data_IF_800371752933
#
_entry.id   IF_800371752933
#
_cell.length_a   1.000
_cell.length_b   1.000
_cell.length_c   1.000
_cell.angle_alpha   90.00
_cell.angle_beta   90.00
_cell.angle_gamma   90.00
#
_symmetry.space_group_name_H-M   'P 1'
#
loop_
_entity.id
_entity.type
_entity.pdbx_description
1 polymer ?
#
# COMPACT_ATOMS: atom_id res chain seq x y z
N UNK A 1 26.92 -12.97 -8.85
CA UNK A 1 26.52 -13.55 -9.71
C UNK A 1 25.88 -13.28 -10.72
N UNK A 2 26.68 -12.69 -12.01
CA UNK A 2 26.10 -12.38 -13.13
C UNK A 2 24.77 -13.27 -14.20
N UNK A 3 23.33 -12.61 -14.16
CA UNK A 3 22.49 -13.31 -14.83
C UNK A 3 22.71 -13.53 -16.17
N UNK A 4 22.95 -14.95 -16.67
CA UNK A 4 22.71 -15.05 -18.17
C UNK A 4 21.86 -14.27 -18.92
N UNK A 5 22.30 -13.61 -20.27
CA UNK A 5 21.94 -13.48 -20.82
C UNK A 5 20.78 -11.74 -20.46
N UNK A 6 19.78 -11.33 -21.31
CA UNK A 6 18.63 -10.30 -20.93
C UNK A 6 17.73 -11.53 -19.93
N UNK A 7 18.30 -11.76 -18.96
CA UNK A 7 17.45 -12.20 -18.12
C UNK A 7 17.32 -11.29 -16.44
N UNK A 8 16.49 -11.38 -16.06
CA UNK A 8 16.09 -10.56 -14.73
C UNK A 8 15.68 -11.31 -13.71
N UNK A 9 15.65 -11.14 -12.50
CA UNK A 9 15.02 -12.38 -11.75
C UNK A 9 13.98 -11.18 -10.79
N UNK A 10 12.63 -12.58 -10.15
CA UNK A 10 11.46 -11.72 -9.57
C UNK A 10 11.39 -12.46 -8.09
N UNK A 11 11.66 -11.43 -6.93
CA UNK A 11 11.83 -11.76 -5.99
C UNK A 11 10.14 -11.89 -5.04
N UNK A 12 10.45 -12.70 -4.74
CA UNK A 12 8.78 -13.20 -3.78
C UNK A 12 9.13 -13.56 -2.70
N UNK A 13 8.15 -13.45 -1.73
CA UNK A 13 8.05 -13.78 -0.13
C UNK A 13 6.69 -14.46 -0.17
N UNK A 14 7.87 -15.55 0.81
CA UNK A 14 6.39 -16.73 0.80
C UNK A 14 5.47 -16.02 2.51
N UNK A 15 4.11 -15.98 1.92
CA UNK A 15 3.31 -15.37 3.31
C UNK A 15 2.78 -16.54 4.90
N UNK A 16 3.29 -17.62 4.08
CA UNK A 16 3.07 -18.91 5.09
C UNK A 16 2.68 -18.48 6.22
N UNK A 17 3.52 -17.38 6.87
CA UNK A 17 4.44 -17.04 8.72
C UNK A 17 2.51 -16.42 8.86
N UNK A 18 1.60 -16.09 7.80
CA UNK A 18 0.59 -15.16 8.57
C UNK A 18 -0.88 -15.31 7.71
N UNK A 19 -1.84 -15.74 7.69
CA UNK A 19 -2.56 -15.66 9.32
C UNK A 19 -2.76 -16.99 9.75
N UNK A 20 -2.61 -18.03 9.04
CA UNK A 20 -2.64 -19.40 9.29
C UNK A 20 -1.79 -20.68 8.76
N UNK A 21 -1.23 -21.23 10.10
CA UNK A 21 -0.07 -22.07 9.73
C UNK A 21 -0.23 -23.55 8.92
N UNK A 22 -1.47 -23.67 8.87
CA UNK A 22 -2.12 -24.44 7.75
C UNK A 22 -2.50 -24.40 6.70
N UNK A 23 -2.16 -23.16 6.41
CA UNK A 23 -2.97 -22.57 4.38
C UNK A 23 -1.57 -23.07 3.82
N UNK A 24 -1.79 -23.57 2.52
CA UNK A 24 -0.87 -23.25 1.46
C UNK A 24 -0.03 -22.42 1.18
N UNK A 25 1.24 -22.14 0.77
CA UNK A 25 1.95 -21.25 0.55
C UNK A 25 1.70 -20.45 -0.40
N UNK A 26 1.90 -18.74 -0.06
CA UNK A 26 1.26 -17.54 -0.99
C UNK A 26 2.17 -16.90 -1.18
N UNK A 27 2.78 -16.84 -2.64
CA UNK A 27 3.83 -16.35 -2.57
C UNK A 27 3.33 -14.73 -3.20
N UNK A 28 4.33 -13.68 -2.61
CA UNK A 28 3.47 -12.57 -2.81
C UNK A 28 5.06 -11.62 -3.40
N UNK A 29 4.98 -10.87 -4.68
CA UNK A 29 5.65 -10.41 -5.61
C UNK A 29 5.98 -9.04 -4.96
N UNK A 30 7.52 -9.04 -4.32
CA UNK A 30 8.27 -7.85 -4.12
C UNK A 30 8.16 -7.20 -5.03
N UNK A 31 9.30 -7.44 -6.21
CA UNK A 31 9.63 -6.83 -7.25
C UNK A 31 11.00 -7.60 -7.88
N UNK A 32 11.77 -6.87 -8.22
CA UNK A 32 12.78 -7.30 -9.27
C UNK A 32 14.21 -7.04 -9.11
N UNK A 33 15.17 -7.34 -9.43
CA UNK A 33 16.57 -7.25 -9.87
C UNK A 33 17.10 -7.97 -11.15
N UNK A 34 17.69 -7.56 -11.74
CA UNK A 34 18.38 -7.29 -13.19
C UNK A 34 20.25 -7.00 -13.34
N UNK A 35 20.84 -7.34 -14.13
CA UNK A 35 22.18 -6.88 -14.45
C UNK A 35 22.23 -5.52 -14.34
N UNK A 36 21.31 -4.70 -14.84
CA UNK A 36 21.29 -3.34 -15.25
C UNK A 36 21.01 -2.63 -13.36
N UNK A 37 20.46 -3.51 -12.26
CA UNK A 37 19.93 -2.78 -11.20
C UNK A 37 20.25 -4.25 -10.15
N UNK A 38 21.20 -4.50 -10.03
CA UNK A 38 21.69 -5.91 -9.02
C UNK A 38 21.68 -5.88 -7.68
N UNK A 39 20.55 -4.90 -7.23
CA UNK A 39 20.22 -4.81 -5.83
C UNK A 39 19.05 -4.27 -5.53
N UNK A 40 17.75 -4.32 -4.31
CA UNK A 40 16.86 -4.18 -4.39
C UNK A 40 16.73 -4.29 -2.59
N UNK A 41 15.66 -3.28 -1.99
CA UNK A 41 15.50 -3.42 -0.31
C UNK A 41 13.64 -3.14 -0.95
N UNK A 42 13.52 -4.54 0.10
CA UNK A 42 11.81 -4.55 0.24
C UNK A 42 11.28 -4.62 1.58
N UNK A 43 10.31 -3.85 2.22
CA UNK A 43 10.09 -3.51 3.51
C UNK A 43 8.67 -4.98 3.65
N UNK A 44 9.11 -6.01 5.01
CA UNK A 44 8.42 -6.81 5.27
C UNK A 44 7.08 -6.74 5.21
N UNK A 45 7.80 -5.85 6.72
CA UNK A 45 6.75 -5.50 7.81
C UNK A 45 5.14 -5.15 7.67
N UNK A 46 4.73 -4.34 6.45
CA UNK A 46 3.90 -4.29 6.27
C UNK A 46 2.82 -4.93 5.31
N UNK A 47 3.16 -5.85 4.91
CA UNK A 47 2.46 -6.91 3.95
C UNK A 47 1.68 -7.66 4.78
N UNK A 48 1.23 -7.68 5.87
CA UNK A 48 0.24 -7.99 6.93
C UNK A 48 -0.87 -7.53 6.69
N UNK A 49 -0.95 -5.89 6.28
CA UNK A 49 -2.04 -5.05 6.37
C UNK A 49 -2.41 -5.28 4.98
N UNK A 50 -1.92 -5.71 4.10
CA UNK A 50 -2.66 -5.71 2.63
C UNK A 50 -3.93 -6.16 2.51
N UNK A 51 -3.42 -7.63 3.22
CA UNK A 51 -4.17 -8.86 2.87
C UNK A 51 -5.73 -8.49 3.70
N UNK A 52 -5.86 -7.78 4.46
CA UNK A 52 -7.35 -7.03 4.65
C UNK A 52 -8.08 -5.99 3.74
N UNK A 53 -7.97 -6.02 2.82
CA UNK A 53 -8.34 -5.27 1.59
C UNK A 53 -8.13 -5.62 0.37
N UNK A 54 -7.11 -6.24 -0.56
CA UNK A 54 -7.17 -7.11 -1.30
C UNK A 54 -6.99 -8.69 -1.40
N UNK A 55 -8.31 -9.35 -2.12
CA UNK A 55 -8.82 -10.68 -1.97
C UNK A 55 -7.59 -10.77 -3.73
N UNK A 56 -6.24 -11.19 -3.75
CA UNK A 56 -5.61 -11.14 -5.09
C UNK A 56 -4.80 -12.49 -4.96
N UNK A 57 -5.49 -13.72 -4.58
CA UNK A 57 -5.40 -14.71 -4.39
C UNK A 57 -4.72 -15.82 -5.90
N UNK A 58 -4.10 -14.91 -6.54
CA UNK A 58 -3.74 -15.12 -8.23
C UNK A 58 -2.32 -15.83 -8.09
N UNK A 59 -2.04 -16.07 -7.42
CA UNK A 59 -0.04 -16.35 -7.73
C UNK A 59 0.02 -17.97 -6.65
N UNK A 60 -0.46 -19.07 -6.54
CA UNK A 60 -0.69 -19.89 -5.53
C UNK A 60 0.41 -20.86 -5.85
N UNK A 61 1.12 -20.79 -7.24
CA UNK A 61 1.58 -21.98 -7.81
C UNK A 61 3.01 -21.86 -8.88
N UNK A 62 3.72 -20.68 -8.65
CA UNK A 62 4.88 -20.37 -8.92
C UNK A 62 6.05 -21.18 -8.46
N UNK A 63 6.31 -21.67 -7.27
CA UNK A 63 7.21 -22.27 -6.50
C UNK A 63 6.21 -24.17 -6.66
N UNK A 64 5.39 -24.29 -7.01
CA UNK A 64 4.85 -25.94 -6.60
C UNK A 64 4.17 -25.65 -5.42
N UNK A 65 3.96 -27.20 -4.74
CA UNK A 65 3.33 -27.25 -3.75
C UNK A 65 4.73 -27.72 -2.79
N UNK A 66 4.73 -26.48 -1.29
CA UNK A 66 6.14 -26.98 -0.84
C UNK A 66 5.62 -27.09 0.49
N UNK A 67 6.06 -27.95 1.55
CA UNK A 67 5.64 -28.44 2.63
C UNK A 67 5.39 -27.19 3.53
N UNK A 68 4.79 -27.36 4.63
CA UNK A 68 4.21 -26.28 5.46
C UNK A 68 5.79 -25.64 6.37
N UNK A 69 5.88 -24.77 6.46
CA UNK A 69 7.09 -23.68 6.89
C UNK A 69 6.88 -22.96 7.88
N UNK A 70 7.91 -22.87 9.17
CA UNK A 70 7.46 -21.68 10.25
C UNK A 70 8.68 -20.53 9.57
N UNK A 71 9.03 -20.38 8.87
CA UNK A 71 10.34 -19.80 8.52
C UNK A 71 9.85 -19.31 7.50
N UNK A 72 10.35 -17.82 7.57
CA UNK A 72 10.25 -17.05 6.00
C UNK A 72 10.82 -17.47 4.74
N UNK A 73 10.27 -17.93 3.71
CA UNK A 73 10.77 -17.98 2.32
C UNK A 73 10.86 -17.28 1.45
N UNK A 74 11.63 -17.07 1.04
CA UNK A 74 12.26 -15.92 -0.41
C UNK A 74 12.45 -16.86 -1.80
N UNK A 75 11.47 -16.46 -2.45
CA UNK A 75 11.61 -17.27 -3.70
C UNK A 75 12.45 -16.39 -4.60
N UNK A 76 13.18 -16.55 -5.38
CA UNK A 76 13.76 -16.01 -6.89
C UNK A 76 13.28 -16.98 -7.76
N UNK A 77 12.35 -16.18 -8.82
CA UNK A 77 12.10 -17.13 -10.40
C UNK A 77 13.37 -16.21 -11.31
N UNK A 78 13.46 -17.04 -12.38
CA UNK A 78 14.73 -16.12 -12.97
C UNK A 78 13.53 -16.16 -14.43
N UNK A 79 13.58 -14.94 -15.23
CA UNK A 79 12.12 -14.60 -16.17
C UNK A 79 13.24 -14.05 -17.11
N UNK A 80 12.94 -13.85 -18.70
CA UNK A 80 13.24 -12.63 -18.98
C UNK A 80 13.15 -10.87 -19.16
N UNK A 81 13.86 -10.95 -19.56
CA UNK A 81 14.01 -9.41 -18.91
C UNK A 81 12.70 -8.39 -19.35
N UNK A 82 12.54 -8.66 -20.11
CA UNK A 82 11.07 -8.12 -20.59
C UNK A 82 9.63 -8.46 -19.82
N UNK A 83 9.82 -9.41 -19.76
CA UNK A 83 8.71 -9.77 -18.33
C UNK A 83 9.01 -9.50 -17.39
N UNK A 84 9.94 -9.21 -16.75
CA UNK A 84 10.70 -8.93 -15.61
C UNK A 84 9.94 -7.45 -14.88
N UNK A 85 10.26 -6.51 -16.49
CA UNK A 85 9.89 -4.87 -16.65
C UNK A 85 8.64 -4.74 -16.56
N UNK A 86 7.27 -6.06 -16.72
CA UNK A 86 6.38 -5.85 -16.72
C UNK A 86 5.51 -5.44 -15.79
N UNK A 87 5.92 -6.68 -14.50
CA UNK A 87 5.58 -6.82 -13.65
C UNK A 87 5.33 -5.42 -12.72
N UNK A 88 4.09 -5.49 -12.15
CA UNK A 88 4.12 -4.25 -10.97
C UNK A 88 4.02 -4.97 -9.52
N UNK A 89 5.47 -4.94 -9.02
CA UNK A 89 5.90 -5.08 -7.61
C UNK A 89 4.21 -4.79 -6.47
N UNK A 90 3.88 -5.82 -6.29
CA UNK A 90 2.49 -5.86 -4.84
C UNK A 90 3.52 -4.87 -3.85
N UNK A 91 4.06 -4.32 -4.01
CA UNK A 91 4.88 -3.26 -2.30
C UNK A 91 4.85 -2.23 -3.07
N UNK A 92 4.19 -1.41 -3.57
CA UNK A 92 4.02 -0.29 -4.17
C UNK A 92 3.04 0.41 -3.05
N UNK A 93 3.12 0.65 -2.13
CA UNK A 93 2.99 1.60 -1.08
C UNK A 93 2.07 2.61 -1.28
N UNK A 94 2.21 3.02 -2.73
CA UNK A 94 1.49 4.34 -3.26
C UNK A 94 -0.07 3.86 -3.01
N UNK A 95 -0.35 2.82 -3.32
CA UNK A 95 -1.91 2.09 -3.21
C UNK A 95 -2.37 2.74 -1.85
N UNK A 96 -1.72 2.07 -0.86
CA UNK A 96 -1.77 2.14 1.03
C UNK A 96 -1.85 3.15 1.20
N UNK A 97 -0.72 4.28 1.00
CA UNK A 97 -1.05 5.67 1.41
C UNK A 97 -2.16 6.87 0.76
N UNK A 98 -2.70 6.14 -0.56
CA UNK A 98 -3.86 6.51 -1.17
C UNK A 98 -5.09 6.16 -0.39
N UNK A 99 -5.06 5.32 -0.17
CA UNK A 99 -6.63 4.50 0.62
C UNK A 99 -6.59 5.26 2.16
N UNK A 100 -5.18 5.44 3.07
CA UNK A 100 -4.92 5.88 4.15
C UNK A 100 -5.29 7.25 3.86
N UNK A 101 -5.24 7.63 3.49
CA UNK A 101 -4.85 9.42 3.23
C UNK A 101 -6.54 9.88 3.49
N UNK A 102 -6.86 8.73 1.68
CA UNK A 102 -8.90 8.95 1.52
C UNK A 102 -9.34 8.76 3.22
N UNK A 103 -9.07 7.69 3.72
CA UNK A 103 -10.13 7.74 4.94
C UNK A 103 -9.77 8.41 6.19
N UNK A 104 -8.32 8.62 6.34
CA UNK A 104 -8.27 9.98 7.13
C UNK A 104 -9.27 11.39 7.17
N UNK A 105 -9.18 11.53 5.62
CA UNK A 105 -9.49 12.87 5.08
C UNK A 105 -11.40 12.85 5.39
N UNK A 106 -11.75 11.49 5.29
CA UNK A 106 -13.12 11.29 5.14
C UNK A 106 -13.49 11.50 7.24
N UNK A 107 -12.83 10.99 7.44
CA UNK A 107 -13.01 10.57 9.09
C UNK A 107 -12.81 11.96 9.57
N UNK A 108 -11.34 12.87 9.30
CA UNK A 108 -11.80 13.94 9.95
C UNK A 108 -12.89 15.03 9.78
N UNK A 109 -13.28 14.73 7.78
CA UNK A 109 -14.18 15.78 7.36
C UNK A 109 -15.92 15.29 8.24
N UNK A 110 -16.06 13.86 8.19
CA UNK A 110 -17.16 13.30 8.71
C UNK A 110 -17.33 14.09 10.65
N UNK A 111 -15.87 13.93 10.86
CA UNK A 111 -15.81 14.44 12.81
C UNK A 111 -16.08 16.03 12.83
N UNK A 112 -15.28 16.92 11.91
CA UNK A 112 -15.61 18.27 12.05
C UNK A 112 -16.62 18.75 11.83
N UNK A 113 -17.58 17.99 10.93
CA UNK A 113 -18.62 18.63 10.17
C UNK A 113 -19.81 18.22 11.10
N UNK A 114 -19.97 17.53 12.08
CA UNK A 114 -20.99 16.72 13.04
C UNK A 114 -21.10 18.13 14.13
N UNK A 115 -20.40 19.14 13.89
CA UNK A 115 -19.97 20.11 15.03
C UNK A 115 -20.44 21.10 13.69
N UNK A 116 -20.21 21.04 12.62
CA UNK A 116 -21.30 21.99 12.30
C UNK A 116 -22.62 22.92 12.74
N UNK A 117 -22.76 24.16 13.20
CA UNK A 117 -23.55 24.80 13.59
C UNK A 117 -23.84 26.01 13.16
N UNK A 118 -25.09 26.41 12.58
CA UNK A 118 -25.23 27.83 12.32
C UNK A 118 -25.68 29.65 13.26
N UNK A 119 -25.22 30.40 13.23
CA UNK A 119 -25.15 31.60 13.59
C UNK A 119 -26.23 31.32 14.67
N UNK A 120 -27.89 30.82 14.70
CA UNK A 120 -28.95 31.05 15.56
C UNK A 120 -28.97 30.17 16.16
N UNK A 121 -28.06 28.90 16.09
CA UNK A 121 -28.15 27.80 16.64
C UNK A 121 -26.29 27.76 17.99
N UNK A 122 -25.96 29.00 17.91
CA UNK A 122 -24.60 29.05 18.36
C UNK A 122 -25.28 30.26 19.96
N UNK A 123 -24.16 29.44 20.95
CA UNK A 123 -24.70 29.75 22.40
C UNK A 123 -23.25 31.33 22.53
N UNK A 124 -23.30 32.01 23.13
CA UNK A 124 -22.48 32.96 22.88
C UNK A 124 -21.40 32.69 24.08
N UNK A 125 -20.01 32.16 22.91
CA UNK A 125 -18.88 31.73 23.76
C UNK A 125 -18.00 32.87 23.23
N UNK A 126 -17.58 33.86 23.53
CA UNK A 126 -16.39 35.73 23.15
C UNK A 126 -14.88 34.82 23.05
N UNK A 127 -14.34 33.35 23.87
CA UNK A 127 -13.38 33.08 24.07
C UNK A 127 -12.72 31.70 22.92
N UNK A 128 -14.25 31.82 22.43
CA UNK A 128 -14.39 30.51 21.03
C UNK A 128 -13.84 30.93 19.84
N UNK A 129 -12.89 30.57 18.91
CA UNK A 129 -12.85 30.70 17.71
C UNK A 129 -13.34 29.43 16.85
N UNK A 130 -14.68 30.50 15.24
CA UNK A 130 -14.99 29.50 14.78
C UNK A 130 -14.57 29.73 13.55
N UNK A 131 -14.49 28.56 12.54
CA UNK A 131 -13.90 28.34 10.97
C UNK A 131 -15.14 27.48 10.45
N UNK A 132 -15.72 28.53 9.23
CA UNK A 132 -16.84 28.43 8.67
C UNK A 132 -16.70 27.01 7.74
N UNK A 133 -17.75 26.21 7.40
CA UNK A 133 -17.72 24.95 7.20
C UNK A 133 -17.15 24.82 6.02
N UNK A 134 -17.70 25.65 5.30
CA UNK A 134 -17.07 26.27 3.51
C UNK A 134 -15.36 26.00 3.57
N UNK A 135 -14.85 26.37 4.40
CA UNK A 135 -13.62 26.33 4.59
C UNK A 135 -13.03 25.21 4.64
N UNK A 136 -13.51 24.01 5.62
CA UNK A 136 -13.12 23.00 5.55
C UNK A 136 -13.71 22.00 4.33
N UNK A 137 -14.68 22.70 3.86
CA UNK A 137 -15.11 21.93 2.28
C UNK A 137 -14.15 22.00 1.44
N UNK A 138 -13.79 23.61 1.19
CA UNK A 138 -12.40 23.66 0.11
C UNK A 138 -11.27 23.02 0.97
N UNK A 139 -10.64 23.25 2.05
CA UNK A 139 -9.89 22.05 2.41
C UNK A 139 -9.59 20.54 1.52
N UNK A 140 -10.63 19.92 2.45
CA UNK A 140 -11.29 18.76 1.70
C UNK A 140 -10.89 18.89 0.04
N UNK A 141 -11.70 19.16 -0.39
CA UNK A 141 -11.33 19.03 -1.97
C UNK A 141 -9.81 19.45 -2.59
N UNK A 142 -9.19 20.63 -2.00
CA UNK A 142 -8.34 20.46 -2.49
C UNK A 142 -7.20 19.58 -1.95
N UNK A 143 -7.34 18.88 -0.67
CA UNK A 143 -6.30 18.00 -0.20
C UNK A 143 -6.54 16.32 -0.93
N UNK A 144 -8.50 16.26 -1.09
CA UNK A 144 -8.19 15.31 -1.85
C UNK A 144 -7.29 15.55 -3.62
N UNK A 145 -7.84 16.35 -4.13
CA UNK A 145 -7.30 16.79 -5.39
C UNK A 145 -5.58 16.24 -5.53
N UNK A 146 -5.01 17.05 -4.57
CA UNK A 146 -3.58 16.74 -4.51
C UNK A 146 -3.15 15.59 -4.06
N UNK A 147 -3.85 14.84 -3.32
CA UNK A 147 -3.74 13.17 -2.96
C UNK A 147 -3.51 12.12 -4.39
N UNK A 148 -4.79 12.88 -5.16
CA UNK A 148 -5.04 12.12 -6.05
C UNK A 148 -4.19 12.05 -7.59
N UNK A 149 -3.25 13.40 -7.40
CA UNK A 149 -2.08 14.11 -8.08
C UNK A 149 -0.74 13.07 -8.02
N UNK A 150 -0.64 13.49 -6.76
CA UNK A 150 0.22 13.06 -6.10
C UNK A 150 0.22 12.32 -4.79
N UNK A 151 0.38 10.60 -4.46
CA UNK A 151 0.23 10.33 -3.34
C UNK A 151 1.39 10.68 -2.25
N UNK A 152 2.24 11.35 -2.30
CA UNK A 152 3.51 11.90 -2.02
C UNK A 152 3.43 13.15 -1.37
N UNK A 153 2.22 14.10 -1.91
CA UNK A 153 2.76 15.54 -1.76
C UNK A 153 2.91 16.14 0.04
N UNK A 154 2.41 15.45 0.40
CA UNK A 154 2.86 16.32 1.98
C UNK A 154 4.09 15.76 2.37
N UNK A 155 4.97 15.02 1.99
CA UNK A 155 6.25 14.65 2.13
C UNK A 155 7.33 15.44 1.83
N UNK A 156 7.57 16.65 1.03
CA UNK A 156 7.84 17.51 0.43
C UNK A 156 7.89 18.98 1.67
#
# INVERSE_FOLDING_TARGET
MALLGNSGSIIYLDKQIWPDPSAPPNWQLLGYISNAKPSAIFKISQLKKLDEIGSDSSQLSIFGSQPISHIAQVGVSIEPEQNVIQQTPSATNTATYLQFGRKMLENFFNFSSSFAVTQSQMLPNPSETFVPLSTLQTWYTNFERRLQQNPNFWKS
#
